data_IF_957544621238
#
_entry.id   IF_957544621238
#
_cell.length_a   1.000
_cell.length_b   1.000
_cell.length_c   1.000
_cell.angle_alpha   90.00
_cell.angle_beta   90.00
_cell.angle_gamma   90.00
#
_symmetry.space_group_name_H-M   'P 1'
#
loop_
_entity.id
_entity.type
_entity.pdbx_description
1 polymer ?
#
# COMPACT_ATOMS: atom_id res chain seq x y z
N UNK A 1 44.34 -33.82 74.62
CA UNK A 1 44.41 -33.50 73.37
C UNK A 1 43.40 -32.49 72.66
N UNK A 2 43.61 -31.58 72.13
CA UNK A 2 43.13 -30.41 71.44
C UNK A 2 42.29 -31.15 70.02
N UNK A 3 41.45 -31.13 69.91
CA UNK A 3 40.64 -30.69 68.61
C UNK A 3 39.88 -29.65 68.14
N UNK A 4 40.30 -28.95 67.10
CA UNK A 4 39.97 -27.75 66.54
C UNK A 4 38.86 -27.71 65.70
N UNK A 5 37.61 -27.89 65.71
CA UNK A 5 36.80 -28.10 64.84
C UNK A 5 36.95 -26.62 64.49
N UNK A 6 36.71 -26.59 62.74
CA UNK A 6 36.78 -25.41 61.63
C UNK A 6 35.32 -25.44 61.36
N UNK A 7 34.50 -24.27 61.56
CA UNK A 7 33.41 -24.11 60.79
C UNK A 7 33.58 -23.22 60.05
N UNK A 8 33.45 -23.80 58.93
CA UNK A 8 33.09 -23.13 57.53
C UNK A 8 31.64 -22.78 57.10
N UNK A 9 31.55 -21.23 57.26
CA UNK A 9 30.67 -20.42 57.19
C UNK A 9 30.36 -19.99 55.67
N UNK A 10 29.30 -20.68 55.04
CA UNK A 10 29.08 -20.19 53.31
C UNK A 10 28.50 -19.23 53.24
N UNK A 11 28.75 -17.43 53.42
CA UNK A 11 28.18 -16.40 52.88
C UNK A 11 27.33 -16.71 51.80
N UNK A 12 26.25 -17.01 51.77
CA UNK A 12 25.33 -16.49 50.34
C UNK A 12 24.84 -14.94 50.34
N UNK A 13 25.75 -14.69 49.13
CA UNK A 13 25.63 -13.25 48.32
C UNK A 13 23.99 -13.55 47.53
N UNK A 14 23.37 -12.99 48.26
CA UNK A 14 21.79 -12.54 47.97
C UNK A 14 21.97 -11.80 46.55
N UNK A 15 21.23 -12.52 45.46
CA UNK A 15 21.17 -11.42 44.04
C UNK A 15 19.52 -11.44 44.82
N UNK A 16 19.85 -10.38 44.69
CA UNK A 16 18.58 -9.12 44.18
C UNK A 16 17.75 -9.52 42.85
N UNK A 17 16.34 -9.53 42.91
CA UNK A 17 16.18 -10.05 41.68
C UNK A 17 16.23 -8.43 40.45
N UNK A 18 16.67 -8.81 39.88
CA UNK A 18 16.66 -7.28 38.70
C UNK A 18 15.08 -7.20 38.22
N UNK A 19 14.12 -6.81 38.79
CA UNK A 19 13.22 -6.02 38.44
C UNK A 19 13.52 -5.51 37.13
N UNK A 20 13.50 -6.52 35.53
CA UNK A 20 13.10 -5.79 34.21
C UNK A 20 11.93 -5.20 34.57
N UNK A 21 12.10 -3.47 34.25
CA UNK A 21 10.82 -3.02 33.50
C UNK A 21 10.59 -3.19 32.39
N UNK A 22 9.95 -4.26 31.78
CA UNK A 22 9.35 -4.21 30.48
C UNK A 22 9.07 -2.76 30.23
N UNK A 23 9.26 -1.90 29.28
CA UNK A 23 8.84 -0.82 29.22
C UNK A 23 7.20 -1.22 28.49
N UNK A 24 6.31 -1.03 28.87
CA UNK A 24 5.00 -0.98 28.74
C UNK A 24 4.95 0.45 27.58
N UNK A 25 4.91 0.19 26.62
CA UNK A 25 4.60 0.72 25.50
C UNK A 25 3.26 0.88 25.55
N UNK A 26 2.64 2.38 25.88
CA UNK A 26 0.98 1.94 26.02
C UNK A 26 0.41 2.03 24.35
N UNK A 27 0.46 0.57 23.83
CA UNK A 27 0.06 -0.15 22.63
C UNK A 27 -1.62 -0.20 22.87
N UNK A 28 -2.32 1.12 22.20
CA UNK A 28 -3.08 1.12 21.82
C UNK A 28 -3.09 0.77 20.57
N UNK A 29 -3.60 -0.40 20.14
CA UNK A 29 -3.99 -0.87 19.22
C UNK A 29 -4.91 -0.12 17.63
N UNK A 30 -3.98 0.03 16.80
CA UNK A 30 -4.54 1.41 15.97
C UNK A 30 -6.44 0.40 15.80
N UNK A 31 -7.12 1.69 15.64
CA UNK A 31 -9.05 0.72 15.33
C UNK A 31 -8.86 0.16 13.69
N UNK A 32 -8.19 1.34 12.54
CA UNK A 32 -8.45 0.74 11.25
C UNK A 32 -6.18 0.67 10.78
N UNK A 33 -6.43 -0.01 10.35
CA UNK A 33 -4.92 0.19 9.28
C UNK A 33 -4.96 0.33 7.73
N UNK A 34 -4.42 1.03 7.52
CA UNK A 34 -4.50 1.17 5.66
C UNK A 34 -3.27 0.20 5.46
N UNK A 35 -3.60 -0.42 4.30
CA UNK A 35 -2.64 -1.41 3.74
C UNK A 35 -2.31 -0.85 2.81
N UNK A 36 -1.55 0.43 2.19
CA UNK A 36 -0.57 0.97 1.28
C UNK A 36 -0.26 0.23 0.30
N UNK A 37 -0.45 0.08 -0.91
CA UNK A 37 0.51 -0.25 -2.08
C UNK A 37 0.83 1.08 -3.31
N UNK A 38 1.88 1.76 -3.05
CA UNK A 38 2.12 2.87 -3.87
C UNK A 38 2.00 2.26 -5.49
N UNK A 39 2.53 3.58 -6.08
CA UNK A 39 2.54 3.21 -7.62
C UNK A 39 3.69 2.82 -8.22
N UNK A 40 3.65 2.41 -9.71
CA UNK A 40 5.03 1.88 -10.04
C UNK A 40 5.96 3.21 -9.73
N UNK A 41 7.20 2.72 -9.63
CA UNK A 41 8.66 3.64 -9.54
C UNK A 41 8.52 4.73 -8.12
N UNK A 42 7.33 4.49 -7.50
CA UNK A 42 6.98 5.33 -6.33
C UNK A 42 8.32 4.86 -5.41
N UNK A 43 9.66 4.41 -5.43
CA UNK A 43 10.44 3.71 -4.44
C UNK A 43 11.80 4.43 -4.17
N UNK A 44 12.31 3.85 -3.26
CA UNK A 44 13.86 5.07 -2.69
C UNK A 44 14.89 4.78 -4.15
N UNK A 45 14.82 3.94 -5.03
CA UNK A 45 15.67 3.97 -6.40
C UNK A 45 15.18 5.30 -7.31
N UNK A 46 14.07 5.39 -7.22
CA UNK A 46 13.86 7.02 -7.88
C UNK A 46 13.34 8.39 -7.29
N UNK A 47 14.03 8.14 -5.78
CA UNK A 47 13.84 9.07 -5.11
C UNK A 47 12.52 9.83 -3.92
N UNK A 48 11.47 8.47 -4.53
CA UNK A 48 10.11 8.88 -3.79
C UNK A 48 9.46 8.24 -2.57
N UNK A 49 10.82 7.87 -2.06
CA UNK A 49 10.96 7.44 -0.36
C UNK A 49 10.62 8.46 0.26
N UNK A 50 9.62 9.26 1.17
CA UNK A 50 9.53 9.80 2.23
C UNK A 50 9.61 10.22 3.39
N UNK A 51 9.92 8.65 3.80
CA UNK A 51 10.02 7.61 5.00
C UNK A 51 8.69 8.16 5.99
N UNK A 52 8.90 7.72 7.09
CA UNK A 52 7.96 7.65 8.20
C UNK A 52 6.93 9.13 7.65
N UNK A 53 5.78 9.21 7.92
CA UNK A 53 4.85 10.40 7.79
C UNK A 53 3.88 10.22 9.32
N UNK A 54 3.57 11.28 9.52
CA UNK A 54 2.65 11.92 10.70
C UNK A 54 1.55 12.10 10.39
N UNK A 55 0.48 11.93 9.89
CA UNK A 55 -1.04 12.62 9.25
C UNK A 55 -1.72 13.29 10.83
N UNK A 56 -1.38 13.24 11.70
CA UNK A 56 -2.49 13.62 13.01
C UNK A 56 -1.53 13.77 14.05
N UNK A 57 -1.24 15.27 14.59
CA UNK A 57 -0.37 15.31 15.34
C UNK A 57 -0.67 13.94 17.12
N UNK A 58 -1.76 13.64 17.22
CA UNK A 58 -1.22 12.07 18.42
C UNK A 58 -1.76 10.38 16.96
N UNK A 59 -1.16 11.13 16.14
CA UNK A 59 -1.45 9.47 15.37
C UNK A 59 0.61 8.90 15.34
N UNK A 60 0.66 7.91 15.45
CA UNK A 60 1.89 6.99 14.97
C UNK A 60 2.16 6.91 13.89
N UNK A 61 3.22 7.23 13.84
CA UNK A 61 4.51 7.32 12.14
C UNK A 61 3.81 6.45 11.09
N UNK A 62 3.73 6.33 9.61
CA UNK A 62 3.37 5.48 8.77
C UNK A 62 4.81 5.14 9.04
N UNK A 63 4.88 3.57 8.21
CA UNK A 63 6.32 3.17 7.80
C UNK A 63 6.88 3.41 6.67
N UNK A 64 6.73 4.67 6.15
CA UNK A 64 7.15 5.81 4.73
C UNK A 64 6.82 4.97 3.98
N UNK A 65 6.45 4.04 3.21
CA UNK A 65 6.47 3.48 1.72
C UNK A 65 5.27 3.49 1.14
N UNK A 66 4.30 4.42 1.34
CA UNK A 66 3.11 4.69 0.91
C UNK A 66 2.93 5.59 -0.46
N UNK A 67 4.16 6.47 -0.82
CA UNK A 67 4.65 6.82 -2.21
C UNK A 67 3.62 8.25 -1.84
N UNK A 68 4.43 9.43 -2.85
CA UNK A 68 3.35 10.80 -2.77
C UNK A 68 2.15 10.65 -2.81
N UNK A 69 1.41 10.53 -3.58
CA UNK A 69 0.05 10.45 -4.09
C UNK A 69 -0.74 10.12 -2.73
N UNK A 70 -0.52 8.77 -2.15
CA UNK A 70 -0.92 8.42 -0.33
C UNK A 70 -0.90 9.51 0.45
N UNK A 71 0.97 9.91 0.73
CA UNK A 71 0.87 10.73 1.54
C UNK A 71 0.40 11.90 1.37
N UNK A 72 0.24 12.70 -0.04
CA UNK A 72 -0.81 13.66 -0.53
C UNK A 72 -2.33 13.49 0.21
N UNK A 73 -2.85 12.33 -0.42
CA UNK A 73 -3.79 11.97 -0.13
C UNK A 73 -4.24 11.99 1.27
N UNK A 74 -3.80 11.43 1.99
CA UNK A 74 -3.78 11.46 3.96
C UNK A 74 -3.88 12.93 4.54
N UNK A 75 -2.93 13.28 4.08
CA UNK A 75 -2.77 14.46 4.60
C UNK A 75 -3.97 15.50 4.36
N UNK A 76 -4.22 15.44 3.07
CA UNK A 76 -5.82 16.56 2.36
C UNK A 76 -6.95 15.65 3.49
N UNK A 77 -7.12 14.57 3.31
CA UNK A 77 -7.99 13.80 4.42
C UNK A 77 -8.13 14.42 6.05
N UNK A 78 -6.66 14.52 6.64
CA UNK A 78 -6.88 15.39 7.81
C UNK A 78 -7.06 16.35 7.76
N UNK A 79 -6.74 17.03 6.92
CA UNK A 79 -6.58 19.31 6.60
C UNK A 79 -7.99 18.88 6.21
N UNK A 80 -9.10 18.52 5.78
CA UNK A 80 -10.65 18.47 5.59
C UNK A 80 -11.04 17.80 6.44
N UNK A 81 -11.12 16.70 6.93
CA UNK A 81 -11.77 15.79 8.60
C UNK A 81 -10.71 16.13 9.53
N UNK A 82 -10.50 16.84 10.33
CA UNK A 82 -9.79 16.44 11.23
C UNK A 82 -10.28 16.15 12.31
N UNK A 83 -9.07 14.89 12.64
CA UNK A 83 -8.95 13.80 13.82
C UNK A 83 -9.78 12.35 13.11
N UNK A 84 -9.64 12.42 12.09
CA UNK A 84 -9.92 11.26 10.72
C UNK A 84 -8.43 10.07 10.61
N UNK A 85 -7.38 10.67 10.84
CA UNK A 85 -6.23 10.06 10.54
C UNK A 85 -5.72 9.55 12.30
N UNK A 86 -6.40 10.13 13.23
CA UNK A 86 -5.65 10.29 15.08
C UNK A 86 -5.55 8.41 15.30
N UNK A 87 -6.34 8.16 14.82
CA UNK A 87 -6.82 6.27 15.36
C UNK A 87 -6.47 5.34 13.56
N UNK A 88 -5.27 5.72 12.89
CA UNK A 88 -5.46 5.20 11.80
C UNK A 88 -3.98 4.54 11.73
N UNK A 89 -3.50 3.82 11.68
CA UNK A 89 -1.88 3.61 11.20
C UNK A 89 -2.26 3.37 9.69
N UNK A 90 -1.15 3.92 8.54
CA UNK A 90 -0.50 3.64 6.98
C UNK A 90 0.47 2.19 7.27
N UNK A 91 0.49 1.16 7.09
CA UNK A 91 1.10 0.22 7.00
C UNK A 91 1.20 0.22 5.27
N UNK A 92 2.63 0.69 4.67
CA UNK A 92 2.44 0.76 3.02
C UNK A 92 3.67 -0.96 2.77
N UNK A 93 3.30 -1.35 1.88
CA UNK A 93 4.30 -2.63 1.09
C UNK A 93 5.89 -1.77 1.09
N UNK A 94 6.35 -2.30 2.45
CA UNK A 94 7.79 -1.61 1.70
C UNK A 94 8.46 -2.57 0.65
N UNK A 95 10.25 -2.23 0.13
CA UNK A 95 10.63 -2.49 -0.62
C UNK A 95 10.53 -4.04 -0.81
N UNK A 96 10.39 -5.04 0.23
CA UNK A 96 10.82 -6.20 0.36
C UNK A 96 9.47 -6.85 -0.02
N UNK A 97 8.68 -6.32 0.55
CA UNK A 97 7.24 -7.17 0.12
C UNK A 97 6.92 -6.80 -1.34
N UNK A 98 6.94 -5.11 -1.97
CA UNK A 98 6.69 -4.54 -3.04
C UNK A 98 7.91 -3.83 -3.56
N UNK A 99 8.32 -4.22 -4.43
CA UNK A 99 9.88 -3.55 -4.93
C UNK A 99 8.99 -2.35 -5.88
N UNK A 100 7.97 -2.31 -6.25
CA UNK A 100 7.41 -1.16 -7.04
C UNK A 100 7.60 -0.95 -8.21
N UNK A 101 8.45 -1.49 -8.91
CA UNK A 101 9.68 -1.32 -10.24
C UNK A 101 8.63 -1.70 -11.39
N UNK A 102 8.82 -0.58 -12.03
CA UNK A 102 7.98 -0.77 -13.56
C UNK A 102 8.77 -1.38 -14.93
N UNK A 103 9.95 -1.16 -14.87
CA UNK A 103 11.23 -1.57 -15.83
C UNK A 103 10.55 -2.16 -16.60
N UNK A 104 9.62 -1.60 -17.69
CA UNK A 104 9.02 -1.97 -18.94
C UNK A 104 10.09 -2.00 -20.01
N UNK A 105 10.52 -3.43 -20.76
CA UNK A 105 11.12 -3.32 -21.69
C UNK A 105 10.58 -2.19 -22.74
N UNK A 106 11.99 -1.48 -23.47
CA UNK A 106 11.23 -0.71 -24.82
C UNK A 106 10.01 -1.28 -25.72
N UNK A 107 9.09 -0.91 -25.84
CA UNK A 107 7.45 -1.22 -26.32
C UNK A 107 8.09 -0.93 -28.05
N UNK A 108 9.13 -0.43 -28.26
CA UNK A 108 9.57 -0.27 -29.81
C UNK A 108 10.91 -1.05 -29.64
N UNK A 109 11.50 -1.60 -30.89
CA UNK A 109 12.69 -1.70 -30.87
C UNK A 109 13.80 -0.39 -31.46
N UNK A 110 14.68 -0.27 -31.55
CA UNK A 110 15.82 1.04 -31.82
C UNK A 110 14.92 1.33 -33.61
N UNK A 111 14.41 1.81 -33.78
CA UNK A 111 13.89 2.72 -35.54
C UNK A 111 12.39 1.79 -35.94
N UNK A 112 11.84 1.27 -34.74
CA UNK A 112 10.52 0.56 -35.09
C UNK A 112 9.20 1.91 -34.88
N UNK A 113 8.79 2.28 -36.02
CA UNK A 113 7.46 3.17 -36.10
C UNK A 113 6.65 2.65 -35.68
N UNK A 114 6.35 2.63 -34.32
CA UNK A 114 5.29 1.83 -33.60
C UNK A 114 3.63 3.46 -33.53
N UNK A 115 3.06 2.79 -34.20
CA UNK A 115 1.82 3.24 -34.15
C UNK A 115 0.97 3.95 -32.73
N UNK A 116 0.32 4.70 -32.12
CA UNK A 116 0.17 5.04 -31.00
C UNK A 116 -0.94 3.83 -30.13
N UNK A 117 -2.13 3.72 -31.59
CA UNK A 117 -2.68 2.19 -30.63
C UNK A 117 -2.09 1.18 -31.01
N UNK A 118 -1.07 0.78 -31.62
CA UNK A 118 0.04 -0.64 -31.41
C UNK A 118 0.71 -0.63 -30.22
N UNK A 119 1.16 0.82 -29.31
CA UNK A 119 2.10 0.68 -28.01
C UNK A 119 1.12 0.52 -27.23
N UNK A 120 -0.17 0.83 -27.31
CA UNK A 120 -1.19 0.52 -26.07
C UNK A 120 -1.90 -0.60 -26.51
N UNK A 121 -1.95 -1.35 -27.28
CA UNK A 121 -2.34 -2.67 -27.42
C UNK A 121 -1.30 -3.92 -27.49
N UNK A 122 0.32 -2.89 -26.97
CA UNK A 122 1.34 -3.89 -26.64
C UNK A 122 1.13 -3.93 -25.50
N UNK A 123 1.22 -2.56 -24.23
CA UNK A 123 1.53 -2.44 -22.89
C UNK A 123 -0.04 -3.57 -22.64
N UNK A 124 -1.31 -3.40 -22.96
CA UNK A 124 -2.45 -3.97 -22.81
C UNK A 124 -2.31 -5.51 -23.30
N UNK A 125 -1.94 -5.91 -23.98
CA UNK A 125 -1.17 -7.48 -24.69
C UNK A 125 -0.48 -8.04 -23.93
N UNK A 126 0.51 -7.51 -22.94
CA UNK A 126 1.31 -7.62 -22.47
C UNK A 126 0.66 -8.05 -20.96
N UNK A 127 -0.74 -7.74 -20.55
CA UNK A 127 -1.05 -7.80 -19.54
C UNK A 127 -2.46 -8.75 -19.86
N UNK A 128 -2.56 -9.09 -20.97
CA UNK A 128 -3.96 -10.06 -21.66
C UNK A 128 -3.32 -11.23 -21.85
N UNK A 129 -2.34 -11.43 -22.64
CA UNK A 129 -1.40 -12.67 -22.98
C UNK A 129 -0.79 -13.29 -22.55
N UNK A 130 -0.77 -13.23 -20.85
CA UNK A 130 -0.15 -14.60 -20.44
C UNK A 130 -1.04 -14.85 -18.93
N UNK A 131 -1.54 -15.80 -18.89
CA UNK A 131 -2.32 -16.37 -17.74
C UNK A 131 -1.17 -16.90 -16.56
N UNK A 132 -1.71 -15.60 -15.94
CA UNK A 132 -1.20 -16.05 -14.24
C UNK A 132 -0.19 -17.08 -14.14
N UNK A 133 -0.02 -18.21 -14.21
CA UNK A 133 0.17 -19.56 -14.63
C UNK A 133 1.67 -19.77 -15.31
N UNK A 134 1.75 -19.19 -16.17
CA UNK A 134 2.74 -19.11 -17.84
C UNK A 134 4.06 -18.17 -17.51
N UNK A 135 3.98 -17.28 -16.90
CA UNK A 135 4.54 -16.53 -16.58
C UNK A 135 6.36 -16.80 -15.46
N UNK A 136 6.66 -18.03 -15.80
CA UNK A 136 8.09 -17.89 -15.12
C UNK A 136 9.14 -18.02 -15.65
N UNK A 137 9.50 -17.39 -16.54
CA UNK A 137 10.69 -17.42 -17.48
C UNK A 137 11.50 -15.90 -18.22
N UNK A 138 11.05 -14.75 -17.55
CA UNK A 138 11.67 -13.46 -18.03
C UNK A 138 11.43 -12.59 -17.05
N UNK A 139 12.86 -12.29 -15.97
CA UNK A 139 13.58 -11.78 -15.61
C UNK A 139 13.76 -10.00 -16.06
N UNK A 140 12.97 -9.67 -17.28
CA UNK A 140 12.95 -9.07 -18.07
C UNK A 140 11.68 -8.00 -18.07
N UNK A 141 11.07 -8.19 -16.92
CA UNK A 141 9.72 -7.13 -16.91
C UNK A 141 9.50 -6.81 -15.15
N UNK A 142 10.38 -5.85 -14.63
CA UNK A 142 9.66 -5.28 -13.54
C UNK A 142 8.71 -5.24 -12.90
N UNK A 143 7.63 -4.80 -13.86
CA UNK A 143 6.51 -4.93 -13.22
C UNK A 143 6.00 -6.30 -12.99
N UNK A 144 5.92 -7.56 -13.55
CA UNK A 144 5.74 -8.60 -13.27
C UNK A 144 6.37 -9.21 -11.94
N UNK A 145 7.63 -9.22 -11.94
CA UNK A 145 8.13 -9.36 -10.50
C UNK A 145 7.55 -8.75 -9.33
N UNK A 146 7.84 -7.43 -9.80
CA UNK A 146 7.38 -6.54 -8.37
C UNK A 146 5.73 -6.91 -7.75
N UNK A 147 4.79 -6.70 -9.34
CA UNK A 147 3.20 -7.26 -8.76
C UNK A 147 3.02 -8.72 -8.00
N UNK A 148 3.62 -9.77 -8.58
CA UNK A 148 3.95 -10.81 -7.90
C UNK A 148 4.49 -10.99 -6.70
N UNK A 149 5.52 -10.66 -6.30
CA UNK A 149 6.41 -10.59 -4.89
C UNK A 149 5.25 -9.71 -4.11
N UNK A 150 4.70 -8.27 -4.70
CA UNK A 150 3.73 -7.32 -3.72
C UNK A 150 1.94 -8.93 -3.60
N UNK A 151 1.87 -9.20 -4.52
CA UNK A 151 0.59 -10.11 -3.90
C UNK A 151 0.52 -11.30 -3.28
N UNK A 152 2.19 -11.71 -3.46
CA UNK A 152 2.17 -13.35 -2.56
C UNK A 152 2.87 -12.84 -1.07
N UNK A 153 3.21 -11.51 -1.01
CA UNK A 153 3.74 -11.04 0.56
C UNK A 153 2.94 -10.49 1.18
N UNK A 154 1.70 -9.58 0.50
CA UNK A 154 0.96 -8.97 1.22
C UNK A 154 -0.12 -9.24 2.17
N UNK A 155 -0.48 -10.64 2.12
CA UNK A 155 -0.76 -11.33 3.48
C UNK A 155 -0.33 -11.89 4.27
N UNK A 156 1.25 -11.71 4.33
CA UNK A 156 2.21 -11.98 5.05
C UNK A 156 2.67 -11.13 6.05
N UNK A 157 3.14 -9.68 5.42
CA UNK A 157 2.97 -8.31 6.03
C UNK A 157 1.78 -8.26 7.18
N UNK A 158 0.62 -8.21 6.73
CA UNK A 158 -0.80 -8.40 7.58
C UNK A 158 -0.80 -9.01 8.64
N UNK A 159 -0.23 -10.36 8.29
CA UNK A 159 0.32 -11.88 9.49
C UNK A 159 1.89 -11.22 10.57
N UNK A 160 2.49 -10.88 10.16
CA UNK A 160 4.09 -10.38 10.79
C UNK A 160 3.55 -8.88 11.65
N UNK A 161 2.86 -7.97 11.08
CA UNK A 161 2.15 -6.61 11.84
C UNK A 161 1.37 -7.59 12.77
N UNK A 162 0.61 -7.68 12.83
CA UNK A 162 -0.39 -8.75 14.02
C UNK A 162 0.19 -9.44 14.59
N UNK A 163 0.76 -10.06 14.66
CA UNK A 163 1.50 -10.72 15.54
C UNK A 163 2.85 -9.84 16.10
N UNK A 164 3.72 -8.98 15.50
CA UNK A 164 4.50 -7.74 15.93
C UNK A 164 3.57 -7.30 17.29
N UNK A 165 2.39 -6.37 16.84
CA UNK A 165 1.82 -5.47 18.03
C UNK A 165 0.93 -6.45 18.59
N UNK A 166 0.58 -8.00 18.59
CA UNK A 166 -0.28 -8.05 19.14
C UNK A 166 -1.53 -8.08 19.07
N UNK A 167 -1.93 -7.35 17.76
CA UNK A 167 -3.04 -6.50 17.56
C UNK A 167 -3.77 -7.15 16.52
N UNK A 168 -5.13 -7.28 16.11
CA UNK A 168 -6.37 -7.55 15.05
C UNK A 168 -7.01 -6.37 14.73
N UNK A 169 -6.30 -5.67 13.98
CA UNK A 169 -7.40 -3.80 13.74
C UNK A 169 -8.22 -4.26 12.43
N UNK A 170 -9.22 -3.46 12.11
CA UNK A 170 -9.49 -3.52 10.74
C UNK A 170 -9.02 -3.05 9.65
N UNK A 171 -8.92 -3.57 8.57
CA UNK A 171 -7.96 -3.01 7.06
C UNK A 171 -8.94 -2.40 6.22
N UNK A 172 -8.33 -0.99 5.76
CA UNK A 172 -8.76 -0.91 4.37
C UNK A 172 -7.53 -1.11 3.73
N UNK A 173 -7.70 -1.23 2.98
CA UNK A 173 -6.94 -1.32 1.44
C UNK A 173 -6.61 -0.47 0.25
N UNK A 174 -5.35 0.07 0.41
CA UNK A 174 -5.37 1.26 -0.61
C UNK A 174 -4.13 1.18 -1.63
N UNK A 175 -4.37 1.41 -2.85
CA UNK A 175 -3.63 0.93 -3.92
C UNK A 175 -3.50 1.47 -5.09
N UNK A 176 -2.60 2.61 -6.00
CA UNK A 176 -2.69 3.39 -6.57
C UNK A 176 -1.68 2.52 -7.69
N UNK A 177 -2.53 2.78 -8.96
CA UNK A 177 -2.36 2.51 -10.20
C UNK A 177 -1.30 0.52 -10.14
N UNK A 178 -0.44 0.39 -10.16
CA UNK A 178 0.32 -0.78 -10.04
C UNK A 178 -0.19 -1.55 -9.12
N UNK A 179 0.02 -0.61 -7.55
CA UNK A 179 -0.23 -1.15 -6.43
C UNK A 179 -1.77 -1.75 -6.70
N UNK A 180 -2.68 -0.80 -6.93
CA UNK A 180 -4.22 -0.87 -6.95
C UNK A 180 -4.38 -2.57 -7.50
N UNK A 181 -3.27 -3.26 -7.84
CA UNK A 181 -3.81 -4.41 -8.54
C UNK A 181 -3.40 -5.67 -7.53
N UNK A 182 -2.14 -4.89 -6.63
CA UNK A 182 -1.70 -5.69 -5.53
C UNK A 182 -2.33 -6.11 -4.36
N UNK A 183 -2.85 -4.95 -3.95
CA UNK A 183 -4.30 -4.63 -2.87
C UNK A 183 -5.54 -5.27 -3.30
N UNK A 184 -6.19 -5.27 -4.71
CA UNK A 184 -6.83 -6.64 -4.99
C UNK A 184 -6.81 -8.18 -4.72
N UNK A 185 -5.54 -8.33 -4.51
CA UNK A 185 -4.80 -9.66 -4.13
C UNK A 185 -5.47 -10.29 -2.89
N UNK A 186 -5.27 -9.58 -1.61
CA UNK A 186 -5.39 -9.52 -0.34
C UNK A 186 -6.27 -8.78 0.62
N UNK A 187 -7.23 -8.23 -0.30
CA UNK A 187 -8.73 -8.16 -0.55
C UNK A 187 -9.68 -8.83 -0.07
N UNK A 188 -9.76 -10.10 -0.71
CA UNK A 188 -10.23 -11.37 -0.89
C UNK A 188 -9.59 -12.01 1.02
N UNK A 189 -8.67 -12.32 0.98
CA UNK A 189 -8.15 -12.56 2.51
C UNK A 189 -8.58 -11.77 3.22
N UNK A 190 -8.44 -10.43 3.68
CA UNK A 190 -9.30 -9.80 4.46
C UNK A 190 -10.07 -10.01 4.98
N UNK A 191 -11.12 -10.11 3.31
CA UNK A 191 -12.59 -9.93 3.90
C UNK A 191 -13.09 -11.62 4.19
N UNK A 192 -12.73 -12.44 3.82
CA UNK A 192 -12.75 -14.27 3.89
C UNK A 192 -12.28 -14.23 5.66
N UNK A 193 -11.13 -13.28 6.33
CA UNK A 193 -10.99 -13.33 7.62
C UNK A 193 -11.76 -12.18 8.85
N UNK A 194 -13.34 -11.55 8.30
CA UNK A 194 -13.54 -10.44 8.62
C UNK A 194 -12.78 -9.06 9.03
N UNK A 195 -11.27 -9.12 8.25
CA UNK A 195 -10.52 -7.57 8.91
C UNK A 195 -10.79 -6.80 7.81
N UNK A 196 -11.71 -7.12 7.01
CA UNK A 196 -11.91 -6.02 5.92
C UNK A 196 -12.90 -5.00 5.85
N UNK A 197 -12.55 -3.63 6.18
CA UNK A 197 -13.48 -2.58 6.42
C UNK A 197 -14.05 -1.95 4.75
N UNK A 198 -12.95 -1.88 4.23
CA UNK A 198 -13.42 -1.01 2.92
C UNK A 198 -11.81 -0.91 2.43
N UNK A 199 -12.35 -0.49 0.99
CA UNK A 199 -10.50 -0.46 -0.41
C UNK A 199 -11.20 0.75 -0.83
N UNK A 200 -9.76 1.11 -1.15
CA UNK A 200 -9.56 2.68 -2.00
C UNK A 200 -8.33 2.55 -3.25
N UNK A 201 -9.13 2.23 -4.59
CA UNK A 201 -8.22 2.14 -5.36
C UNK A 201 -8.07 3.35 -6.64
N UNK A 202 -7.14 3.69 -6.72
CA UNK A 202 -6.27 4.61 -7.57
C UNK A 202 -5.75 5.13 -8.74
N UNK A 203 -6.59 5.45 -9.90
CA UNK A 203 -6.12 5.21 -11.17
C UNK A 203 -5.62 3.85 -11.68
N UNK A 204 -6.68 2.63 -11.45
CA UNK A 204 -7.26 1.76 -11.25
C UNK A 204 -6.51 1.24 -13.04
N UNK A 205 -5.77 0.01 -13.05
CA UNK A 205 -5.89 -0.27 -14.80
C UNK A 205 -7.04 -1.17 -15.15
N UNK A 206 -7.81 -1.78 -13.73
CA UNK A 206 -8.88 -2.54 -14.27
C UNK A 206 -10.16 -2.07 -13.78
N UNK A 207 -10.76 -0.51 -13.98
CA UNK A 207 -11.01 0.78 -13.65
C UNK A 207 -13.00 0.55 -14.11
N UNK A 208 -12.45 -0.22 -15.91
CA UNK A 208 -13.78 -0.70 -16.32
C UNK A 208 -13.86 -2.07 -16.90
N UNK A 209 -13.09 -2.69 -16.20
CA UNK A 209 -13.32 -4.12 -15.91
C UNK A 209 -13.09 -4.78 -14.74
N UNK A 210 -14.04 -4.34 -13.80
CA UNK A 210 -14.12 -4.82 -11.77
C UNK A 210 -14.13 -6.33 -12.04
N UNK A 211 -15.32 -6.89 -13.05
CA UNK A 211 -15.33 -8.24 -13.63
C UNK A 211 -14.24 -9.14 -13.76
N UNK A 212 -12.94 -8.48 -13.86
CA UNK A 212 -11.63 -9.58 -13.95
C UNK A 212 -11.01 -9.63 -12.89
N UNK A 213 -11.44 -9.05 -11.99
CA UNK A 213 -10.95 -9.62 -10.55
C UNK A 213 -11.36 -10.22 -9.81
N UNK A 214 -11.38 -11.00 -8.77
CA UNK A 214 -12.46 -11.29 -7.72
C UNK A 214 -12.07 -10.47 -6.20
N UNK A 215 -12.90 -9.37 -6.89
CA UNK A 215 -12.43 -8.24 -5.33
C UNK A 215 -13.67 -8.98 -4.28
N UNK A 216 -13.53 -8.29 -3.09
CA UNK A 216 -14.19 -8.66 -2.33
C UNK A 216 -15.93 -7.61 -2.67
N UNK A 217 -16.62 -8.45 -1.90
CA UNK A 217 -18.13 -8.14 -1.92
C UNK A 217 -17.99 -7.19 -0.82
N UNK A 218 -18.51 -5.73 -1.00
CA UNK A 218 -17.90 -4.56 -0.52
C UNK A 218 -19.22 -3.59 -0.58
N UNK A 219 -19.88 -3.22 0.85
CA UNK A 219 -20.71 -2.16 0.25
C UNK A 219 -20.56 -1.03 -0.55
N UNK A 220 -21.31 -0.16 -1.31
CA UNK A 220 -21.02 0.64 -2.43
C UNK A 220 -20.50 1.77 -1.70
N UNK A 221 -20.55 2.18 -0.59
CA UNK A 221 -20.32 3.45 0.48
C UNK A 221 -19.12 2.72 0.90
N UNK A 222 -18.27 1.46 0.90
CA UNK A 222 -16.95 0.94 1.81
C UNK A 222 -16.06 0.93 0.39
N UNK A 223 -16.48 1.30 -0.64
CA UNK A 223 -15.13 1.32 -1.82
C UNK A 223 -15.20 2.52 -2.44
N UNK A 224 -13.43 3.02 -2.60
CA UNK A 224 -13.77 4.45 -3.30
C UNK A 224 -12.98 3.55 -4.41
N UNK A 225 -13.74 4.19 -6.26
CA UNK A 225 -12.60 3.74 -7.38
C UNK A 225 -12.71 5.11 -7.87
N UNK A 226 -11.46 5.77 -7.87
CA UNK A 226 -10.86 6.84 -8.11
C UNK A 226 -9.88 6.67 -9.60
N UNK A 227 -10.76 7.23 -10.77
CA UNK A 227 -9.70 7.60 -12.40
C UNK A 227 -10.08 9.38 -12.30
N UNK A 228 -9.01 10.14 -12.67
CA UNK A 228 -8.85 10.98 -13.15
C UNK A 228 -9.63 10.60 -14.64
N UNK A 229 -10.65 12.28 -14.97
CA UNK A 229 -10.80 12.25 -16.54
C UNK A 229 -9.70 12.65 -17.39
N UNK A 230 -9.60 11.42 -18.22
CA UNK A 230 -8.23 11.59 -19.37
C UNK A 230 -7.45 10.73 -18.54
N UNK A 231 -6.97 9.92 -17.87
CA UNK A 231 -6.02 9.23 -17.27
C UNK A 231 -6.01 8.04 -18.04
N UNK A 232 -5.11 8.07 -18.86
CA UNK A 232 -4.76 6.62 -20.07
C UNK A 232 -4.78 5.10 -19.30
N UNK A 233 -4.61 5.07 -17.82
CA UNK A 233 -4.66 4.06 -17.17
C UNK A 233 -6.24 3.47 -16.81
N UNK A 234 -6.65 4.28 -16.57
CA UNK A 234 -8.24 4.00 -16.35
C UNK A 234 -9.28 4.63 -17.22
N UNK A 235 -8.93 5.32 -18.29
CA UNK A 235 -9.98 6.18 -19.38
C UNK A 235 -9.02 5.16 -20.64
N UNK A 236 -9.39 4.76 -21.45
CA UNK A 236 -9.31 3.82 -22.54
C UNK A 236 -9.01 4.72 -23.65
N UNK A 237 -9.47 5.63 -23.70
CA UNK A 237 -9.83 6.85 -24.45
C UNK A 237 -8.95 7.13 -25.47
N UNK A 238 -8.73 6.96 -26.73
CA UNK A 238 -7.61 7.47 -27.69
C UNK A 238 -7.44 9.12 -27.23
N UNK A 239 -8.01 9.86 -26.92
CA UNK A 239 -7.49 11.15 -26.41
C UNK A 239 -6.65 11.06 -25.15
N UNK A 240 -6.92 10.55 -24.17
CA UNK A 240 -6.27 10.28 -23.20
C UNK A 240 -4.74 9.62 -23.36
N UNK A 241 -4.82 8.69 -24.32
CA UNK A 241 -3.16 7.94 -24.39
C UNK A 241 -2.84 8.95 -25.08
N UNK A 242 -3.25 9.51 -26.46
CA UNK A 242 -2.38 10.62 -26.79
C UNK A 242 -1.84 11.83 -26.19
N UNK A 243 -2.53 12.25 -25.09
CA UNK A 243 -2.35 13.39 -24.46
C UNK A 243 -1.40 12.47 -23.08
N UNK A 244 -1.33 11.37 -22.97
CA UNK A 244 -0.74 10.67 -21.81
C UNK A 244 1.24 10.61 -22.59
N UNK A 245 0.82 10.27 -23.92
CA UNK A 245 2.29 10.40 -25.12
C UNK A 245 3.03 11.49 -24.79
N UNK A 246 2.22 12.24 -25.13
CA UNK A 246 2.32 14.11 -25.13
C UNK A 246 2.98 14.58 -24.02
N UNK A 247 2.52 14.05 -22.83
CA UNK A 247 2.73 14.39 -21.22
C UNK A 247 3.38 13.88 -20.49
N UNK A 248 3.97 12.56 -20.97
CA UNK A 248 4.72 11.65 -20.37
C UNK A 248 4.06 11.19 -18.87
N UNK A 249 2.41 10.81 -18.85
CA UNK A 249 1.21 9.96 -18.19
C UNK A 249 1.42 11.17 -17.16
N UNK A 250 1.95 12.56 -17.36
CA UNK A 250 1.50 13.69 -16.09
C UNK A 250 0.31 13.43 -15.12
N UNK A 251 -1.10 13.30 -15.93
CA UNK A 251 -1.95 13.19 -15.18
C UNK A 251 -2.02 12.72 -14.45
N UNK A 252 -2.06 10.85 -15.01
CA UNK A 252 -1.58 9.84 -14.00
C UNK A 252 -0.84 10.08 -12.96
N UNK A 253 0.09 10.74 -12.57
CA UNK A 253 1.16 10.75 -11.71
C UNK A 253 0.86 11.93 -10.76
N UNK A 254 -0.14 12.74 -10.94
CA UNK A 254 -0.92 14.20 -10.27
C UNK A 254 -2.17 13.85 -9.40
N UNK A 255 -2.75 12.49 -9.53
CA UNK A 255 -3.54 12.49 -8.02
C UNK A 255 -2.98 13.55 -6.65
N UNK A 256 -3.95 14.02 -6.64
CA UNK A 256 -3.54 14.99 -4.90
C UNK A 256 -2.60 15.84 -4.84
N UNK A 257 -1.47 15.53 -5.70
CA UNK A 257 0.01 16.33 -5.41
C UNK A 257 -0.18 18.14 -6.02
N UNK A 258 -1.00 18.66 -6.77
CA UNK A 258 -1.29 19.91 -6.97
C UNK A 258 -2.83 20.12 -5.86
N UNK A 259 -3.01 21.41 -6.01
CA UNK A 259 -4.28 21.99 -5.57
C UNK A 259 -5.98 20.98 -5.85
N UNK A 260 -6.42 20.55 -4.61
CA UNK A 260 -7.33 19.44 -5.14
C UNK A 260 -8.67 19.93 -6.02
N UNK A 261 -9.24 19.32 -7.17
CA UNK A 261 -9.85 19.32 -7.61
C UNK A 261 -11.28 19.68 -7.02
N UNK A 262 -13.03 19.84 -7.83
CA UNK A 262 -14.15 19.13 -7.40
C UNK A 262 -13.56 17.81 -7.51
N UNK A 263 -13.19 16.96 -8.04
CA UNK A 263 -13.32 15.50 -8.11
C UNK A 263 -12.41 14.97 -6.71
N UNK A 264 -11.43 16.06 -7.10
CA UNK A 264 -10.55 15.12 -5.61
C UNK A 264 -11.16 15.34 -4.31
N UNK A 265 -11.99 16.59 -4.14
CA UNK A 265 -12.51 16.84 -2.90
C UNK A 265 -13.47 15.22 -2.21
N UNK A 266 -14.14 15.19 -3.69
CA UNK A 266 -15.53 14.16 -3.45
C UNK A 266 -14.63 12.66 -3.01
N UNK A 267 -13.78 12.43 -3.22
CA UNK A 267 -12.91 11.15 -3.02
C UNK A 267 -12.14 11.11 -1.51
N UNK A 268 -11.17 12.69 -1.31
CA UNK A 268 -11.29 13.04 0.18
C UNK A 268 -11.94 12.85 1.39
N UNK A 269 -13.35 13.36 0.86
CA UNK A 269 -14.97 12.88 1.58
C UNK A 269 -15.23 11.86 2.05
N UNK A 270 -14.91 10.99 0.75
CA UNK A 270 -15.19 9.78 0.75
C UNK A 270 -14.44 8.92 1.50
N UNK A 271 -12.92 8.75 1.41
CA UNK A 271 -12.23 8.42 2.08
C UNK A 271 -12.07 8.46 3.50
N UNK A 272 -12.79 9.70 3.69
CA UNK A 272 -12.46 10.43 5.15
C UNK A 272 -13.67 9.27 5.62
N UNK A 273 -14.63 8.83 5.03
CA UNK A 273 -16.01 8.24 5.64
C UNK A 273 -15.57 7.10 5.78
N UNK A 274 -14.35 5.94 4.87
CA UNK A 274 -14.22 4.92 5.01
C UNK A 274 -13.45 4.95 6.71
N UNK A 275 -12.19 5.69 6.55
CA UNK A 275 -11.37 5.77 7.80
C UNK A 275 -12.39 6.06 9.08
N UNK A 276 -13.12 6.86 9.31
CA UNK A 276 -13.64 6.89 10.74
C UNK A 276 -14.45 5.94 10.91
N UNK A 277 -14.18 5.82 12.43
CA UNK A 277 -14.79 4.66 12.95
C UNK A 277 -16.28 4.54 13.97
N UNK A 278 -16.60 6.09 13.43
CA UNK A 278 -18.33 5.85 14.02
C UNK A 278 -18.95 5.67 13.24
N UNK A 279 -19.16 4.26 13.33
CA UNK A 279 -20.77 3.52 13.13
C UNK A 279 -21.38 3.06 14.74
#
# INVERSE_FOLDING_TARGET
MRVFGVIAGFVLAGLAPVTAHAASFDETCPDTVVLAARGSDQNEENGEYFGPQHYSEHAEASNGYEGPNFTALFHHVEQRHPGTMESVYVLALDEEAYPANMDLPPLAEEGENIGPIEMVQRAVGIVQQYPLGELLHSVAFGAIDSLRSGVNNAPTVVEDYEATMGCRPRYVVAGYSQGALVTTSVEKYLADTGRLKGAVTIGNPLHKYPQVMDRAALPGDKRVDYCLNGDFVCDFSLEAANDALSNKAELHASYFLNEPTAQDIQVIDAVAGLLNTAD
#
